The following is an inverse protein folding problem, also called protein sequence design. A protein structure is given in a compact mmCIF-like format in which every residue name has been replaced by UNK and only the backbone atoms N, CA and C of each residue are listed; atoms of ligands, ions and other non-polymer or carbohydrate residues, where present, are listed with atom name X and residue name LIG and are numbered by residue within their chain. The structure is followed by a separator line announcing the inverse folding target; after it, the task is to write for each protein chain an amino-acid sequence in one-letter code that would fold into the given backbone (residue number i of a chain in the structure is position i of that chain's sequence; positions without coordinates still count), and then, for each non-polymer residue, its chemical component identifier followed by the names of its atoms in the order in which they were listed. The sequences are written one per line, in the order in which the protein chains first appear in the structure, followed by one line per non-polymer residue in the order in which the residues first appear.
data_IF_055827301746
#
_entry.id   IF_055827301746
#
_cell.length_a   1.000
_cell.length_b   1.000
_cell.length_c   1.000
_cell.angle_alpha   90.00
_cell.angle_beta   90.00
_cell.angle_gamma   90.00
#
_symmetry.space_group_name_H-M   'P 1'
#
loop_
_entity.id
_entity.type
_entity.pdbx_description
1 polymer ?
#
# COMPACT_ATOMS: atom_id res chain seq x y z
N UNK A 1 53.57 -6.00 -22.85
CA UNK A 1 52.67 -5.20 -23.64
C UNK A 1 51.27 -5.51 -23.34
N UNK A 2 50.65 -6.46 -23.78
CA UNK A 2 49.27 -6.83 -24.14
C UNK A 2 48.89 -7.28 -22.12
N UNK A 3 49.58 -7.99 -21.55
CA UNK A 3 49.12 -7.95 -20.19
C UNK A 3 48.73 -6.92 -19.52
N UNK A 4 49.35 -5.72 -19.47
CA UNK A 4 49.42 -4.58 -19.11
C UNK A 4 48.51 -3.17 -19.32
N UNK A 5 48.35 -3.74 -20.65
CA UNK A 5 46.88 -3.42 -21.44
C UNK A 5 45.59 -3.70 -21.41
N UNK A 6 45.48 -5.00 -21.44
CA UNK A 6 44.22 -5.73 -20.01
C UNK A 6 44.47 -4.97 -18.80
N UNK A 7 45.24 -5.15 -18.09
CA UNK A 7 45.10 -4.77 -16.41
C UNK A 7 44.81 -2.88 -16.38
N UNK A 8 44.91 -2.21 -17.82
CA UNK A 8 44.42 -0.76 -17.38
C UNK A 8 43.16 -0.86 -18.02
N UNK A 9 42.76 -1.35 -18.63
CA UNK A 9 41.28 -1.70 -19.41
C UNK A 9 40.36 -1.97 -18.48
N UNK A 10 40.72 -2.99 -17.45
CA UNK A 10 39.92 -3.13 -16.21
C UNK A 10 40.14 -2.49 -15.13
N UNK A 11 40.90 -1.79 -14.66
CA UNK A 11 41.38 -0.37 -14.10
C UNK A 11 40.47 0.34 -13.84
N UNK A 12 40.26 0.68 -15.27
CA UNK A 12 39.32 1.83 -16.00
C UNK A 12 38.47 1.27 -16.03
N UNK A 13 37.74 -0.09 -16.18
CA UNK A 13 36.26 -0.37 -16.11
C UNK A 13 36.17 -1.10 -14.53
N UNK A 14 37.36 -0.57 -13.50
CA UNK A 14 36.81 -0.23 -12.07
C UNK A 14 36.58 1.27 -11.30
N UNK A 15 35.93 1.96 -12.40
CA UNK A 15 35.72 3.29 -11.55
C UNK A 15 34.08 2.53 -11.43
N UNK A 16 34.47 2.42 -9.89
CA UNK A 16 32.89 2.61 -9.08
C UNK A 16 32.26 3.87 -9.15
N UNK A 17 31.44 3.79 -9.97
CA UNK A 17 30.87 5.53 -10.20
C UNK A 17 29.94 5.36 -9.19
N UNK A 18 30.28 6.56 -7.85
CA UNK A 18 29.98 6.85 -7.29
C UNK A 18 28.74 7.74 -7.69
N UNK A 19 27.34 6.80 -6.96
CA UNK A 19 26.36 8.19 -7.05
C UNK A 19 26.27 9.34 -7.00
N UNK A 20 26.25 10.09 -8.40
CA UNK A 20 27.02 11.63 -8.10
C UNK A 20 25.44 12.37 -7.53
N UNK A 21 25.89 13.32 -6.67
CA UNK A 21 23.90 14.13 -6.08
C UNK A 21 23.85 14.75 -7.48
N UNK A 22 23.03 15.28 -7.11
CA UNK A 22 22.34 16.21 -8.12
C UNK A 22 23.00 17.56 -7.75
N UNK A 23 23.72 18.15 -8.84
CA UNK A 23 24.12 19.44 -8.53
C UNK A 23 23.08 20.99 -8.71
N UNK A 24 23.72 20.66 -6.87
CA UNK A 24 22.78 21.86 -6.25
C UNK A 24 22.63 23.25 -6.84
N UNK A 25 23.42 23.73 -7.69
CA UNK A 25 23.69 24.90 -8.60
C UNK A 25 22.46 25.22 -9.18
N UNK A 26 21.99 23.84 -9.90
CA UNK A 26 20.87 23.96 -11.02
C UNK A 26 19.45 23.25 -10.39
N UNK A 27 19.58 23.31 -9.15
CA UNK A 27 18.24 23.12 -8.51
C UNK A 27 17.43 24.49 -8.21
N UNK A 28 16.71 24.83 -9.45
CA UNK A 28 15.29 25.76 -8.88
C UNK A 28 14.83 25.85 -7.64
N UNK A 29 13.80 24.98 -7.88
CA UNK A 29 13.15 24.58 -6.53
C UNK A 29 13.26 22.83 -6.02
N UNK A 30 13.06 23.04 -5.31
CA UNK A 30 13.12 21.73 -4.81
C UNK A 30 12.07 21.70 -3.44
N UNK A 31 10.68 21.02 -3.38
CA UNK A 31 9.47 21.32 -2.38
C UNK A 31 9.18 19.58 -1.75
N UNK A 32 9.27 19.94 -0.19
CA UNK A 32 9.06 19.23 0.97
C UNK A 32 7.45 18.90 1.05
N UNK A 33 7.20 18.15 -0.07
CA UNK A 33 5.34 17.72 -0.35
C UNK A 33 5.18 17.20 1.51
N UNK A 34 4.33 17.77 1.74
CA UNK A 34 3.34 17.66 2.95
C UNK A 34 4.24 18.34 4.24
N UNK A 35 5.44 18.30 4.02
CA UNK A 35 6.10 19.41 5.27
C UNK A 35 6.03 21.03 5.43
N UNK A 36 5.86 21.28 6.75
CA UNK A 36 5.69 22.63 7.36
C UNK A 36 7.11 23.17 7.57
N UNK A 37 8.20 22.54 6.79
CA UNK A 37 9.80 22.52 7.53
C UNK A 37 10.70 23.00 6.25
N UNK A 38 11.36 23.47 6.18
CA UNK A 38 12.31 23.47 5.04
C UNK A 38 13.50 22.48 5.68
N UNK A 39 14.07 21.54 4.56
CA UNK A 39 14.79 20.62 4.80
C UNK A 39 16.27 20.60 3.83
N UNK A 40 17.24 21.11 4.48
CA UNK A 40 18.78 20.79 3.55
C UNK A 40 19.01 18.97 3.69
N UNK A 41 19.12 18.73 2.12
CA UNK A 41 19.50 17.57 1.35
C UNK A 41 20.50 17.50 1.51
N UNK A 42 21.10 16.10 1.67
CA UNK A 42 22.96 15.41 1.43
C UNK A 42 23.21 16.15 0.91
N UNK A 43 22.95 16.16 -0.47
CA UNK A 43 23.37 17.12 -1.49
C UNK A 43 23.39 18.20 -1.80
N UNK A 44 23.37 19.25 -0.49
CA UNK A 44 23.93 20.51 0.02
C UNK A 44 22.36 21.59 -0.70
N UNK A 45 21.26 21.27 -1.48
CA UNK A 45 20.70 22.24 -1.21
C UNK A 45 19.52 21.73 -0.37
N UNK A 46 18.53 22.95 -0.82
CA UNK A 46 17.27 23.12 0.61
C UNK A 46 15.95 22.68 -0.33
N UNK A 47 15.16 21.57 0.46
CA UNK A 47 13.72 22.03 0.07
C UNK A 47 13.41 22.86 0.92
N UNK A 48 11.93 23.47 0.13
CA UNK A 48 11.23 24.25 0.87
C UNK A 48 10.07 23.71 1.66
N UNK A 49 9.61 24.20 2.07
CA UNK A 49 8.42 23.95 2.53
C UNK A 49 7.43 23.65 1.96
N UNK A 50 6.49 22.96 1.87
CA UNK A 50 5.13 22.22 0.71
C UNK A 50 4.29 23.94 0.13
N UNK A 51 4.80 24.29 -0.69
CA UNK A 51 4.58 25.32 -0.82
C UNK A 51 4.09 24.74 -2.73
N UNK A 52 3.04 25.86 -3.47
CA UNK A 52 2.70 25.99 -4.32
C UNK A 52 1.38 25.35 -4.95
N UNK A 53 1.08 23.81 -3.84
CA UNK A 53 -0.22 23.35 -4.00
C UNK A 53 -1.17 23.92 -4.02
N UNK A 54 -2.16 23.36 -4.86
CA UNK A 54 -3.74 24.48 -5.17
C UNK A 54 -5.01 23.60 -4.25
N UNK A 55 -4.54 24.62 -3.08
CA UNK A 55 -5.97 24.16 -2.26
C UNK A 55 -7.50 23.91 -2.60
N UNK A 56 -7.51 24.78 -3.63
CA UNK A 56 -8.67 25.59 -4.21
C UNK A 56 -9.52 23.79 -5.04
N UNK A 57 -8.33 23.45 -5.45
CA UNK A 57 -8.67 22.01 -6.80
C UNK A 57 -8.41 20.68 -6.03
N UNK A 58 -7.69 20.62 -4.74
CA UNK A 58 -7.31 19.23 -4.87
C UNK A 58 -7.77 18.75 -3.48
N UNK A 59 -8.48 19.19 -2.32
CA UNK A 59 -8.89 18.70 -1.06
C UNK A 59 -7.17 18.06 -0.64
N UNK A 60 -6.77 17.95 -0.90
CA UNK A 60 -5.39 17.39 -0.34
C UNK A 60 -4.94 17.66 1.38
N UNK A 61 -4.28 16.41 1.60
CA UNK A 61 -4.50 16.08 3.02
C UNK A 61 -2.54 15.57 3.17
N UNK A 62 -2.23 16.06 4.53
CA UNK A 62 -0.83 15.82 4.50
C UNK A 62 -0.76 14.74 5.82
N UNK A 63 0.06 13.57 5.03
CA UNK A 63 0.16 12.71 6.63
C UNK A 63 1.88 12.99 6.83
N UNK A 64 2.52 12.75 8.42
CA UNK A 64 3.36 13.05 8.92
C UNK A 64 3.42 11.57 9.75
N UNK A 65 4.76 10.80 8.98
CA UNK A 65 5.06 9.47 9.49
C UNK A 65 5.84 10.10 10.74
N UNK A 66 6.43 10.71 11.50
CA UNK A 66 7.39 11.07 12.17
C UNK A 66 6.93 10.68 13.37
N UNK A 67 5.65 10.57 13.58
CA UNK A 67 5.32 10.27 15.18
C UNK A 67 4.92 8.86 15.19
N UNK A 68 4.85 7.76 13.80
CA UNK A 68 4.28 6.96 14.00
C UNK A 68 5.77 5.32 13.74
N UNK A 69 5.85 4.71 15.11
CA UNK A 69 6.77 3.96 16.08
C UNK A 69 7.24 3.16 14.32
N UNK A 70 6.20 2.53 14.05
CA UNK A 70 6.17 1.81 12.71
C UNK A 70 6.77 1.96 11.97
N UNK A 71 7.13 3.28 11.50
CA UNK A 71 7.81 4.28 10.18
C UNK A 71 9.00 4.51 10.79
N UNK A 72 8.81 4.68 12.45
CA UNK A 72 10.35 5.12 12.20
C UNK A 72 11.70 4.10 12.41
N UNK A 73 11.01 3.07 12.26
CA UNK A 73 11.97 1.58 12.69
C UNK A 73 12.08 1.29 11.51
N UNK A 74 11.77 1.35 10.39
CA UNK A 74 11.76 1.08 8.97
C UNK A 74 13.13 1.52 8.03
N UNK A 75 13.59 0.76 7.84
CA UNK A 75 14.81 0.62 6.56
C UNK A 75 13.85 1.52 5.34
N UNK A 76 14.89 2.69 4.86
CA UNK A 76 14.52 3.55 3.73
C UNK A 76 15.63 3.19 2.58
N UNK A 77 15.30 2.44 1.50
CA UNK A 77 16.24 2.03 0.64
C UNK A 77 16.20 3.10 -0.77
N UNK A 78 17.66 3.56 -1.21
CA UNK A 78 18.04 3.88 -2.21
C UNK A 78 17.51 6.09 -1.87
N UNK A 79 17.94 6.00 -0.61
CA UNK A 79 17.47 7.32 -0.23
C UNK A 79 18.69 7.59 1.45
N UNK A 80 19.67 8.67 1.23
CA UNK A 80 19.91 9.16 2.13
C UNK A 80 19.43 10.40 3.15
N UNK A 81 18.16 11.28 2.67
CA UNK A 81 17.76 11.90 2.67
C UNK A 81 16.16 11.48 3.58
N UNK A 82 15.96 10.95 3.70
CA UNK A 82 14.79 10.10 4.93
C UNK A 82 13.94 11.35 5.62
N UNK A 83 14.49 12.12 5.83
CA UNK A 83 13.08 13.23 6.42
C UNK A 83 12.30 13.61 5.35
N UNK A 84 12.49 13.70 4.18
CA UNK A 84 11.81 14.11 2.78
C UNK A 84 10.30 12.93 2.81
N UNK A 85 10.96 11.87 3.08
CA UNK A 85 10.01 10.65 2.79
C UNK A 85 9.13 10.59 3.93
N UNK A 86 9.67 11.10 5.13
CA UNK A 86 8.32 11.37 6.78
C UNK A 86 7.54 12.18 6.76
N UNK A 87 7.15 12.71 5.46
CA UNK A 87 6.15 13.51 5.19
C UNK A 87 5.54 13.25 3.48
N UNK A 88 4.23 13.09 3.23
CA UNK A 88 3.70 12.87 2.11
C UNK A 88 2.46 13.92 1.93
N UNK A 89 1.83 14.24 0.91
CA UNK A 89 0.88 15.12 0.42
C UNK A 89 -0.22 14.00 -0.32
N UNK A 90 -1.58 14.09 -0.01
CA UNK A 90 -2.08 12.59 -0.45
C UNK A 90 -3.73 13.25 -0.60
N UNK A 91 -4.59 12.84 -1.67
CA UNK A 91 -5.87 13.24 -1.68
C UNK A 91 -6.72 12.01 -2.01
N UNK A 92 -7.24 11.67 -0.96
CA UNK A 92 -8.91 10.99 -1.01
C UNK A 92 -9.55 11.01 -1.43
N UNK A 93 -10.22 12.10 -2.34
CA UNK A 93 -11.18 12.95 -3.25
C UNK A 93 -11.22 13.41 -4.35
N UNK A 94 -9.59 13.96 -4.71
CA UNK A 94 -9.81 14.41 -5.64
C UNK A 94 -8.03 14.34 -6.42
N UNK A 95 -7.46 15.75 -7.07
CA UNK A 95 -6.57 15.69 -7.76
C UNK A 95 -5.17 15.95 -6.62
N UNK A 96 -4.28 15.81 -6.77
CA UNK A 96 -3.09 16.41 -5.82
C UNK A 96 -2.83 17.65 -7.41
N UNK A 97 -2.58 19.17 -7.17
CA UNK A 97 -2.21 19.91 -8.41
C UNK A 97 -1.04 20.89 -7.26
N UNK A 98 -0.07 20.80 -8.28
CA UNK A 98 0.94 21.90 -7.92
C UNK A 98 0.99 23.19 -9.01
N UNK A 99 1.64 23.96 -8.66
CA UNK A 99 1.43 24.94 -9.76
C UNK A 99 3.06 25.84 -9.18
N UNK A 100 3.57 25.23 -10.01
CA UNK A 100 5.43 25.39 -9.85
C UNK A 100 5.65 26.90 -11.13
N UNK A 101 5.87 27.99 -10.04
CA UNK A 101 6.41 28.92 -10.54
C UNK A 101 7.71 28.94 -11.90
N UNK A 102 7.37 29.64 -12.81
CA UNK A 102 8.61 29.96 -13.42
C UNK A 102 8.89 31.12 -14.21
N UNK A 103 8.38 32.17 -13.12
CA UNK A 103 9.15 33.72 -13.01
C UNK A 103 10.51 33.59 -13.20
N UNK A 104 11.17 32.90 -12.74
CA UNK A 104 12.58 33.04 -12.91
C UNK A 104 13.10 31.90 -13.58
N UNK A 105 12.79 31.31 -14.13
CA UNK A 105 13.16 30.30 -15.26
C UNK A 105 13.69 31.36 -16.63
N UNK A 106 15.03 30.65 -17.18
CA UNK A 106 14.79 30.99 -19.05
C UNK A 106 14.13 30.24 -19.65
N UNK A 107 13.12 30.88 -20.34
CA UNK A 107 12.53 30.35 -21.66
C UNK A 107 13.45 29.74 -22.44
N UNK A 108 13.04 29.39 -23.79
CA UNK A 108 13.89 27.78 -24.79
C UNK A 108 14.50 27.13 -24.03
N UNK A 109 14.65 26.71 -22.73
CA UNK A 109 15.70 26.25 -22.12
C UNK A 109 14.76 24.43 -21.48
N UNK A 110 15.37 23.80 -21.39
CA UNK A 110 15.55 22.22 -20.98
C UNK A 110 15.36 22.47 -19.63
N UNK A 111 14.46 21.71 -19.26
CA UNK A 111 14.44 21.50 -17.15
C UNK A 111 14.12 20.26 -16.84
N UNK A 112 13.92 19.62 -15.90
CA UNK A 112 13.98 18.56 -15.56
C UNK A 112 12.89 18.33 -13.81
N UNK A 113 11.86 18.21 -14.33
CA UNK A 113 11.09 17.42 -12.82
C UNK A 113 11.05 16.24 -12.57
N UNK A 114 11.52 16.69 -11.06
CA UNK A 114 11.64 15.13 -10.44
C UNK A 114 11.03 14.92 -9.46
N UNK A 115 10.43 13.97 -9.59
CA UNK A 115 8.45 13.91 -8.48
C UNK A 115 9.25 12.54 -7.80
N UNK A 116 9.49 12.70 -6.53
CA UNK A 116 9.55 11.42 -5.52
C UNK A 116 8.80 11.20 -4.66
N UNK A 117 8.77 10.00 -4.98
CA UNK A 117 7.53 9.04 -4.41
C UNK A 117 7.94 8.16 -3.27
N UNK A 118 7.59 7.58 -2.59
CA UNK A 118 7.67 6.23 -1.21
C UNK A 118 6.44 5.68 -1.25
N UNK A 119 5.75 4.48 -1.34
CA UNK A 119 4.86 3.60 -1.41
C UNK A 119 4.68 3.02 0.61
N UNK A 120 4.20 3.56 1.32
CA UNK A 120 3.97 3.16 2.72
C UNK A 120 2.66 1.74 2.89
N UNK A 121 2.00 2.34 2.45
CA UNK A 121 0.69 1.36 2.66
C UNK A 121 0.36 0.13 2.06
N UNK A 122 0.76 -0.44 0.57
CA UNK A 122 0.54 -0.73 -0.55
C UNK A 122 1.85 -1.97 -1.17
N UNK A 123 1.88 -2.90 -0.51
CA UNK A 123 3.03 -3.78 -1.06
C UNK A 123 3.03 -4.18 -2.05
N UNK A 124 1.62 -4.79 -2.88
CA UNK A 124 1.84 -5.24 -3.94
C UNK A 124 1.51 -4.37 -5.00
N UNK A 125 1.81 -4.30 -6.00
CA UNK A 125 0.87 -3.93 -7.73
C UNK A 125 -0.28 -3.97 -7.68
N UNK A 126 -0.71 -2.71 -8.46
CA UNK A 126 -1.87 -2.46 -8.73
C UNK A 126 -2.95 -1.68 -7.54
N UNK A 127 -2.37 -1.79 -6.69
CA UNK A 127 -2.84 -1.01 -5.19
C UNK A 127 -3.46 0.51 -5.35
N UNK A 128 -2.21 1.14 -5.72
CA UNK A 128 -2.46 2.47 -6.06
C UNK A 128 -1.99 2.72 -7.44
N UNK A 129 -3.30 3.44 -8.30
CA UNK A 129 -2.76 4.10 -9.29
C UNK A 129 -3.49 5.23 -9.65
N UNK A 130 -2.49 6.07 -10.38
CA UNK A 130 -2.99 7.50 -10.58
C UNK A 130 -2.45 8.05 -11.90
N UNK A 131 -3.15 8.99 -12.23
CA UNK A 131 -2.22 10.24 -13.64
C UNK A 131 -1.35 10.39 -12.86
N UNK A 132 -0.14 10.88 -13.84
CA UNK A 132 0.65 12.11 -13.65
C UNK A 132 0.73 12.80 -15.05
N UNK A 133 0.07 14.13 -14.97
CA UNK A 133 -0.62 15.04 -15.76
C UNK A 133 0.74 16.37 -15.54
N UNK A 134 0.83 16.45 -16.74
CA UNK A 134 2.03 17.91 -16.98
C UNK A 134 0.66 19.02 -17.79
N UNK A 135 -0.03 19.65 -17.25
CA UNK A 135 -1.00 20.75 -17.74
C UNK A 135 -2.19 19.34 -18.60
N UNK A 136 -2.58 19.22 -19.14
CA UNK A 136 -3.30 18.70 -20.31
C UNK A 136 -3.25 17.32 -20.55
N UNK A 137 -1.94 17.38 -20.47
CA UNK A 137 -0.90 16.14 -21.09
C UNK A 137 -0.51 15.27 -20.18
N UNK A 138 -0.89 14.13 -20.39
CA UNK A 138 -0.73 13.18 -19.29
C UNK A 138 0.66 12.56 -19.60
N UNK A 139 1.56 12.61 -18.39
CA UNK A 139 2.37 12.11 -18.34
C UNK A 139 3.21 10.85 -18.20
N UNK A 140 2.57 10.64 -16.73
CA UNK A 140 2.50 8.61 -16.41
C UNK A 140 0.93 8.48 -16.32
N UNK A 141 0.69 7.30 -17.23
CA UNK A 141 -0.81 6.83 -17.05
C UNK A 141 -1.20 5.39 -16.06
N UNK A 142 -1.74 6.07 -15.03
CA UNK A 142 -1.95 4.43 -14.42
C UNK A 142 -0.72 4.14 -13.26
N UNK A 143 0.23 5.56 -12.90
CA UNK A 143 1.52 5.70 -12.50
C UNK A 143 1.43 4.28 -11.04
N UNK A 144 1.64 3.50 -10.81
CA UNK A 144 2.17 2.47 -9.56
C UNK A 144 3.28 2.44 -9.11
N UNK A 145 3.62 3.19 -7.84
CA UNK A 145 5.14 3.52 -6.86
C UNK A 145 5.49 1.44 -6.55
N UNK A 146 4.07 0.68 -6.42
CA UNK A 146 4.76 -0.48 -5.85
C UNK A 146 5.21 -1.38 -7.07
N UNK A 147 4.36 -1.33 -8.21
CA UNK A 147 4.72 -2.03 -9.36
C UNK A 147 6.36 -1.85 -10.03
N UNK A 148 6.33 0.23 -9.54
CA UNK A 148 8.13 0.50 -10.19
C UNK A 148 9.00 -0.06 -9.11
N UNK A 149 8.58 -0.30 -7.76
CA UNK A 149 9.36 -1.25 -6.63
C UNK A 149 8.99 -2.59 -6.40
N UNK A 150 8.90 -3.44 -7.52
CA UNK A 150 8.05 -4.95 -7.06
C UNK A 150 9.95 -5.39 -7.23
N UNK A 151 10.52 -5.25 -7.52
CA UNK A 151 11.82 -6.10 -7.56
C UNK A 151 12.83 -5.37 -6.74
N UNK A 152 12.44 -4.52 -5.78
CA UNK A 152 12.95 -3.64 -5.40
C UNK A 152 12.72 -3.75 -3.80
N UNK A 153 11.85 -4.57 -2.88
CA UNK A 153 11.27 -4.50 -2.07
C UNK A 153 10.02 -3.95 -1.76
N UNK A 154 9.48 -3.36 -2.45
CA UNK A 154 7.88 -2.76 -2.65
C UNK A 154 7.70 -1.24 -1.73
N UNK A 155 7.31 -2.03 -0.47
CA UNK A 155 7.34 -0.68 0.49
C UNK A 155 8.66 -0.05 1.05
N UNK A 156 8.96 1.12 1.33
CA UNK A 156 9.89 1.94 2.06
C UNK A 156 10.65 1.90 0.97
N UNK A 157 10.62 1.90 -0.47
CA UNK A 157 11.43 1.69 -1.06
C UNK A 157 11.38 3.10 -2.06
N UNK A 158 11.97 4.16 -2.11
CA UNK A 158 12.29 5.81 -2.59
C UNK A 158 12.17 4.94 -4.27
N UNK A 159 11.26 6.01 -4.83
CA UNK A 159 11.24 5.81 -6.16
C UNK A 159 11.09 7.46 -6.89
N UNK A 160 12.13 7.45 -7.69
CA UNK A 160 12.27 9.12 -8.42
C UNK A 160 11.77 8.51 -9.74
N UNK A 161 10.76 10.18 -10.26
CA UNK A 161 10.48 9.76 -11.90
C UNK A 161 10.86 11.02 -12.41
N UNK A 162 11.55 10.86 -13.56
CA UNK A 162 12.19 12.36 -13.91
C UNK A 162 11.72 12.96 -15.60
N UNK A 163 10.76 13.80 -15.85
CA UNK A 163 10.06 14.20 -17.01
C UNK A 163 10.80 15.88 -17.30
N UNK A 164 11.75 15.28 -18.37
CA UNK A 164 12.39 16.37 -19.17
C UNK A 164 11.14 17.39 -20.15
N UNK A 165 11.67 18.43 -19.86
CA UNK A 165 10.56 19.25 -20.80
C UNK A 165 11.14 20.49 -21.02
N UNK A 166 10.76 21.07 -22.43
CA UNK A 166 11.25 22.65 -22.89
C UNK A 166 10.66 23.42 -22.44
N UNK A 167 10.79 24.47 -21.62
CA UNK A 167 10.16 25.84 -21.41
C UNK A 167 10.06 26.92 -22.28
N UNK A 168 9.07 26.69 -23.39
CA UNK A 168 8.95 27.66 -24.44
C UNK A 168 8.85 28.97 -24.04
N UNK A 169 9.32 30.08 -24.92
CA UNK A 169 8.96 31.35 -25.05
C UNK A 169 7.24 31.60 -24.97
N UNK A 170 6.25 31.04 -25.96
CA UNK A 170 5.06 31.32 -26.09
C UNK A 170 4.29 30.72 -24.98
N UNK A 171 5.11 30.24 -23.85
CA UNK A 171 4.16 29.51 -22.65
C UNK A 171 3.99 28.52 -23.10
N UNK A 172 4.14 27.35 -24.14
CA UNK A 172 4.25 26.28 -24.19
C UNK A 172 5.31 25.44 -23.43
N UNK A 173 4.89 24.28 -22.94
CA UNK A 173 5.76 23.20 -22.21
C UNK A 173 5.72 22.23 -23.18
N UNK A 174 6.90 21.81 -24.01
CA UNK A 174 7.31 20.91 -24.93
C UNK A 174 8.34 19.37 -23.92
N UNK A 175 7.31 18.28 -24.27
CA UNK A 175 8.08 17.27 -23.74
C UNK A 175 8.06 15.92 -24.99
N UNK A 176 8.83 14.89 -24.32
CA UNK A 176 8.69 14.21 -25.32
C UNK A 176 8.82 12.16 -24.92
N UNK A 177 7.74 11.49 -25.07
CA UNK A 177 7.39 10.54 -24.73
C UNK A 177 7.18 9.24 -25.82
N UNK A 178 8.04 8.24 -25.70
CA UNK A 178 7.38 7.07 -26.91
C UNK A 178 7.40 7.27 -28.01
N UNK A 179 8.63 8.42 -28.57
CA UNK A 179 8.23 8.72 -30.05
C UNK A 179 7.67 9.79 -30.52
N UNK A 180 7.50 10.36 -29.58
CA UNK A 180 6.17 11.78 -29.72
C UNK A 180 6.64 12.91 -28.92
N UNK A 181 6.16 14.01 -29.35
CA UNK A 181 6.44 15.41 -28.75
C UNK A 181 4.96 15.30 -28.56
N UNK A 182 4.81 16.43 -27.38
CA UNK A 182 3.50 15.88 -26.49
C UNK A 182 3.49 17.75 -26.10
N UNK A 183 3.00 18.39 -25.80
CA UNK A 183 3.04 19.86 -25.64
C UNK A 183 1.74 20.40 -24.59
N UNK A 184 1.90 20.95 -23.78
CA UNK A 184 1.11 21.61 -22.42
C UNK A 184 1.08 23.51 -22.25
N UNK A 185 0.32 23.74 -21.73
CA UNK A 185 0.18 25.35 -21.84
C UNK A 185 0.34 24.95 -19.56
N UNK A 186 1.41 26.59 -19.84
CA UNK A 186 1.51 27.13 -18.57
C UNK A 186 -0.15 27.46 -18.04
N UNK A 187 -0.21 27.92 -16.56
CA UNK A 187 -1.47 28.59 -16.61
C UNK A 187 -1.22 29.79 -16.82
N UNK A 188 -2.30 30.21 -16.70
CA UNK A 188 -2.44 32.10 -16.62
C UNK A 188 -1.17 33.06 -16.04
N UNK A 189 -1.03 32.28 -14.64
CA UNK A 189 -0.52 33.11 -13.85
C UNK A 189 0.98 32.59 -14.46
N UNK A 190 1.57 32.04 -15.84
CA UNK A 190 2.69 31.21 -16.07
C UNK A 190 3.36 30.53 -15.45
N UNK A 191 2.87 29.82 -13.99
CA UNK A 191 3.11 28.45 -13.73
C UNK A 191 3.04 26.81 -14.65
N UNK A 192 3.71 26.28 -14.15
CA UNK A 192 3.75 25.16 -14.96
C UNK A 192 2.50 24.15 -13.32
N UNK A 193 1.16 23.71 -14.40
CA UNK A 193 0.33 22.56 -13.85
C UNK A 193 0.69 21.12 -13.48
N UNK A 194 1.64 21.10 -12.41
CA UNK A 194 1.60 19.24 -12.17
C UNK A 194 0.30 18.87 -11.58
N UNK A 195 -0.38 17.98 -12.06
CA UNK A 195 -1.44 17.37 -11.64
C UNK A 195 -0.85 15.99 -11.77
N UNK A 196 -1.31 15.07 -10.16
CA UNK A 196 -1.55 13.50 -10.07
C UNK A 196 -2.74 13.45 -10.02
N UNK A 197 -3.59 12.79 -11.07
CA UNK A 197 -5.26 12.79 -11.22
C UNK A 197 -5.35 11.60 -10.61
N UNK A 198 -6.72 11.46 -9.58
CA UNK A 198 -7.19 10.19 -9.00
C UNK A 198 -7.96 9.67 -10.05
N UNK A 199 -7.27 8.27 -10.49
CA UNK A 199 -8.04 7.24 -10.98
C UNK A 199 -9.41 6.54 -10.12
N UNK A 200 -8.80 5.54 -9.49
CA UNK A 200 -9.25 4.38 -8.88
C UNK A 200 -8.63 4.42 -7.09
N UNK A 201 -7.27 4.73 -6.96
CA UNK A 201 -7.06 5.20 -5.58
C UNK A 201 -6.21 6.52 -5.26
N UNK A 202 -6.23 7.00 -4.35
CA UNK A 202 -5.82 8.25 -4.39
C UNK A 202 -4.48 8.57 -4.20
N UNK A 203 -3.90 9.65 -4.93
CA UNK A 203 -2.36 9.83 -5.84
C UNK A 203 -2.00 10.52 -4.27
N UNK A 204 -0.83 9.86 -4.45
CA UNK A 204 0.72 10.32 -3.17
C UNK A 204 1.67 11.34 -3.94
N UNK A 205 2.86 12.27 -3.13
CA UNK A 205 3.72 12.43 -3.24
C UNK A 205 4.66 13.31 -2.20
N UNK A 206 6.00 12.44 -1.92
CA UNK A 206 6.72 13.32 -0.86
C UNK A 206 7.93 14.31 -1.31
N UNK A 207 8.41 14.47 -2.54
CA UNK A 207 8.45 15.96 -3.12
C UNK A 207 8.53 15.65 -4.47
N UNK A 208 9.18 17.70 -4.61
CA UNK A 208 9.20 17.89 -6.08
C UNK A 208 10.51 18.74 -5.86
N UNK A 209 11.30 18.26 -7.53
CA UNK A 209 12.36 18.75 -7.37
C UNK A 209 12.31 19.77 -9.04
N UNK A 210 12.73 20.50 -9.09
CA UNK A 210 12.82 21.52 -10.49
C UNK A 210 14.47 21.58 -10.50
N UNK A 211 14.78 21.06 -11.70
CA UNK A 211 16.31 20.93 -12.31
C UNK A 211 16.47 21.86 -13.60
N UNK A 212 17.50 23.05 -13.68
CA UNK A 212 18.00 23.20 -14.88
C UNK A 212 19.07 22.42 -15.49
N UNK A 213 18.85 22.24 -16.96
CA UNK A 213 19.34 20.98 -17.57
C UNK A 213 18.63 20.02 -17.97
N UNK A 214 19.60 19.01 -18.37
CA UNK A 214 18.56 17.92 -19.17
C UNK A 214 19.04 16.71 -18.44
N UNK A 215 17.81 15.97 -18.80
CA UNK A 215 17.83 14.21 -18.00
C UNK A 215 19.43 13.82 -17.90
N UNK A 216 20.52 14.01 -18.56
CA UNK A 216 21.56 13.35 -18.63
C UNK A 216 22.40 14.27 -17.52
N UNK A 217 22.18 15.66 -16.61
CA UNK A 217 22.64 16.42 -16.09
C UNK A 217 22.15 15.71 -14.47
N UNK A 218 21.40 15.08 -14.94
CA UNK A 218 20.92 14.60 -13.27
C UNK A 218 21.31 13.32 -12.84
N UNK A 219 20.97 12.85 -11.70
CA UNK A 219 21.34 11.76 -11.34
C UNK A 219 20.13 9.99 -11.42
N UNK A 220 19.79 10.54 -12.68
CA UNK A 220 18.97 9.36 -12.94
C UNK A 220 19.59 7.92 -13.52
N UNK A 221 20.74 8.05 -13.89
CA UNK A 221 21.81 7.11 -14.60
C UNK A 221 21.98 6.40 -13.35
N UNK A 222 22.38 6.95 -12.41
CA UNK A 222 23.39 6.08 -10.86
C UNK A 222 21.80 6.01 -9.75
N UNK A 223 20.68 6.42 -10.31
CA UNK A 223 19.60 5.87 -9.52
C UNK A 223 19.00 4.56 -10.33
N UNK A 224 18.74 4.67 -11.53
CA UNK A 224 18.00 3.38 -12.63
C UNK A 224 19.34 2.66 -12.80
N UNK A 225 20.59 2.76 -12.47
CA UNK A 225 21.42 2.03 -12.75
C UNK A 225 21.76 0.71 -11.68
N UNK A 226 22.40 -0.09 -11.30
CA UNK A 226 23.07 -1.07 -10.36
C UNK A 226 22.85 -0.93 -8.65
N UNK A 227 21.81 -0.53 -8.37
CA UNK A 227 22.13 -0.58 -6.84
C UNK A 227 22.64 -0.65 -5.89
N UNK A 228 23.33 -2.21 -6.40
CA UNK A 228 24.38 -2.69 -5.63
C UNK A 228 25.59 -1.76 -5.01
N UNK A 229 25.89 -0.64 -5.94
CA UNK A 229 26.72 0.15 -4.42
C UNK A 229 26.14 0.80 -3.33
N UNK A 230 24.93 1.49 -3.14
CA UNK A 230 23.81 1.88 -2.34
C UNK A 230 24.02 1.05 -1.21
N UNK A 231 23.19 -0.07 -1.78
CA UNK A 231 23.52 -1.55 -0.52
C UNK A 231 24.52 -1.94 -0.01
N UNK A 232 25.76 -2.05 -0.80
CA UNK A 232 26.99 -2.05 -0.24
C UNK A 232 27.28 -0.94 1.11
N UNK A 233 27.34 0.46 0.51
CA UNK A 233 27.38 1.40 1.44
C UNK A 233 26.37 1.27 2.84
N UNK A 234 25.05 0.61 2.34
CA UNK A 234 24.40 0.82 3.44
C UNK A 234 24.18 -1.10 4.23
N UNK A 235 24.82 -1.83 3.86
CA UNK A 235 24.83 -3.04 4.21
C UNK A 235 24.67 -3.73 5.72
N UNK A 236 25.39 -2.96 6.62
CA UNK A 236 25.92 -2.78 7.97
C UNK A 236 24.25 -2.39 8.50
N UNK A 237 24.04 -1.30 7.91
CA UNK A 237 22.66 -0.79 8.65
C UNK A 237 21.34 -1.93 8.50
N UNK A 238 21.25 -2.15 6.81
CA UNK A 238 20.59 -2.97 6.46
C UNK A 238 20.68 -4.59 7.19
N UNK A 239 21.44 -5.08 7.41
CA UNK A 239 21.99 -6.23 8.34
C UNK A 239 20.92 -5.85 10.33
N UNK A 240 21.91 -4.86 10.47
CA UNK A 240 20.98 -4.29 11.70
C UNK A 240 19.58 -4.51 11.75
N UNK A 241 19.07 -3.94 11.12
CA UNK A 241 17.47 -3.56 10.92
C UNK A 241 17.10 -5.20 10.66
N UNK A 242 17.61 -6.02 9.87
CA UNK A 242 17.20 -7.49 9.64
C UNK A 242 17.19 -8.24 11.17
N UNK A 243 18.54 -8.20 12.00
CA UNK A 243 18.36 -8.56 12.70
C UNK A 243 17.25 -8.18 14.09
N UNK A 244 17.44 -6.88 14.53
CA UNK A 244 15.76 -6.01 14.76
C UNK A 244 14.38 -6.76 15.01
N UNK A 245 14.11 -6.77 13.58
CA UNK A 245 12.76 -7.46 13.31
C UNK A 245 12.77 -8.94 13.44
N UNK A 246 14.03 -9.58 13.27
CA UNK A 246 14.12 -10.92 13.58
C UNK A 246 13.85 -10.75 15.46
N UNK A 247 14.55 -10.34 16.00
CA UNK A 247 14.73 -10.04 17.52
C UNK A 247 13.15 -9.59 17.66
N UNK A 248 12.49 -8.97 17.41
CA UNK A 248 11.22 -8.59 17.51
C UNK A 248 10.47 -9.31 16.99
N UNK A 249 10.25 -10.47 16.35
CA UNK A 249 9.16 -11.35 15.97
C UNK A 249 9.60 -12.54 17.16
N UNK A 250 10.71 -13.04 17.43
CA UNK A 250 11.21 -13.92 18.69
C UNK A 250 10.44 -13.67 19.85
N UNK A 251 10.50 -12.37 20.51
CA UNK A 251 9.70 -11.74 21.61
C UNK A 251 8.57 -11.46 21.47
N UNK A 252 7.72 -11.36 20.00
CA UNK A 252 6.55 -11.88 19.88
C UNK A 252 5.96 -12.69 20.18
N UNK A 253 7.06 -13.97 19.76
CA UNK A 253 6.12 -15.57 19.39
C UNK A 253 6.33 -15.99 20.79
N UNK A 254 7.63 -15.46 21.85
CA UNK A 254 7.54 -16.13 22.72
C UNK A 254 6.65 -15.40 24.15
N UNK A 255 5.81 -14.11 24.21
CA UNK A 255 4.90 -13.97 24.68
C UNK A 255 3.91 -14.16 24.27
N UNK A 256 3.19 -15.26 23.23
CA UNK A 256 2.07 -15.76 22.58
C UNK A 256 2.31 -16.87 22.89
N UNK A 257 3.40 -17.47 23.20
CA UNK A 257 3.62 -18.53 23.79
C UNK A 257 3.26 -18.90 25.65
N UNK A 258 4.01 -17.29 26.27
CA UNK A 258 3.61 -17.40 27.58
C UNK A 258 2.05 -16.94 27.90
N UNK A 259 1.33 -16.23 26.96
CA UNK A 259 0.07 -16.08 27.13
C UNK A 259 -0.86 -17.88 27.18
N UNK A 260 -0.48 -18.33 26.58
CA UNK A 260 -1.31 -19.91 25.86
C UNK A 260 -0.94 -20.52 26.74
N UNK A 261 0.75 -20.30 27.81
CA UNK A 261 1.13 -21.68 28.79
C UNK A 261 0.28 -20.83 30.39
N UNK A 262 -0.16 -19.23 30.84
CA UNK A 262 -0.73 -18.88 31.62
C UNK A 262 -2.35 -19.01 31.17
N UNK A 263 -3.08 -19.00 30.06
CA UNK A 263 -3.95 -19.39 29.84
C UNK A 263 -4.73 -21.07 30.18
N UNK A 264 -3.81 -22.19 29.62
CA UNK A 264 -3.97 -23.17 30.19
C UNK A 264 -3.68 -23.30 31.22
N UNK A 265 -2.67 -22.98 32.10
CA UNK A 265 -2.86 -22.88 33.81
C UNK A 265 -3.57 -22.37 34.67
N UNK A 266 -4.25 -21.21 33.94
CA UNK A 266 -5.91 -21.24 34.76
C UNK A 266 -6.95 -21.81 34.45
N UNK A 267 -7.08 -22.23 33.44
CA UNK A 267 -7.70 -23.52 33.05
C UNK A 267 -7.84 -25.06 34.30
N UNK A 268 -6.18 -24.81 34.42
CA UNK A 268 -6.24 -26.02 34.98
C UNK A 268 -6.78 -26.09 36.50
N UNK A 269 -6.11 -24.76 37.38
CA UNK A 269 -6.32 -24.23 38.25
C UNK A 269 -8.07 -24.10 38.71
N UNK A 270 -8.86 -23.43 37.80
CA UNK A 270 -10.28 -23.60 37.85
C UNK A 270 -10.91 -24.88 37.62
N UNK A 271 -10.38 -26.21 37.28
CA UNK A 271 -10.63 -27.55 37.41
C UNK A 271 -10.19 -27.95 38.34
N UNK A 272 -9.21 -27.92 39.12
CA UNK A 272 -8.57 -28.10 40.51
C UNK A 272 -9.09 -27.67 41.17
N UNK A 273 -9.86 -26.05 41.58
CA UNK A 273 -10.34 -25.60 42.64
C UNK A 273 -11.88 -26.11 42.66
N UNK A 274 -12.58 -26.47 41.14
CA UNK A 274 -14.03 -27.34 41.11
C UNK A 274 -13.71 -28.53 41.89
N UNK A 275 -12.79 -29.18 41.80
CA UNK A 275 -12.66 -30.68 41.72
C UNK A 275 -12.70 -30.75 43.51
N UNK A 276 -11.51 -29.72 43.92
CA UNK A 276 -11.84 -29.80 45.17
C UNK A 276 -13.14 -29.48 46.39
N UNK A 277 -13.46 -28.47 45.92
CA UNK A 277 -14.89 -27.87 46.01
C UNK A 277 -16.08 -29.25 45.95
N UNK A 278 -15.74 -30.56 45.12
CA UNK A 278 -16.92 -31.28 44.95
C UNK A 278 -16.47 -32.49 46.08
N UNK A 279 -14.99 -32.69 46.55
CA UNK A 279 -14.43 -33.52 47.15
C UNK A 279 -15.14 -33.63 48.36
N UNK A 280 -14.78 -31.89 48.84
CA UNK A 280 -14.47 -31.46 50.22
C UNK A 280 -16.43 -31.27 50.82
N UNK A 281 -17.00 -31.06 49.55
CA UNK A 281 -18.72 -31.45 49.95
C UNK A 281 -19.15 -32.72 50.39
N UNK A 282 -18.48 -33.77 48.99
CA UNK A 282 -19.27 -35.01 49.82
C UNK A 282 -18.82 -36.15 51.28
N UNK A 283 -17.62 -34.93 51.62
CA UNK A 283 -17.37 -35.51 52.62
C UNK A 283 -17.77 -34.89 54.21
N UNK A 284 -18.52 -34.15 53.81
CA UNK A 284 -19.96 -33.58 54.74
C UNK A 284 -21.42 -33.90 55.08
N UNK A 285 -21.82 -34.66 55.74
CA UNK A 285 -23.63 -34.93 55.90
C UNK A 285 -24.45 -34.10 54.92
N UNK A 286 -24.09 -33.02 54.63
CA UNK A 286 -24.69 -32.42 54.37
C UNK A 286 -25.05 -32.12 52.63
N UNK A 287 -23.15 -32.33 52.21
CA UNK A 287 -22.86 -32.22 50.98
C UNK A 287 -23.39 -33.72 50.31
N UNK A 288 -23.08 -34.95 50.90
CA UNK A 288 -23.59 -36.03 50.53
C UNK A 288 -25.34 -35.98 50.07
N UNK A 289 -26.27 -35.59 51.41
CA UNK A 289 -27.30 -34.94 51.05
C UNK A 289 -27.56 -34.31 49.41
N UNK A 290 -27.10 -33.32 49.03
CA UNK A 290 -26.97 -32.51 48.67
C UNK A 290 -26.84 -33.39 46.83
N UNK A 291 -25.72 -34.24 47.04
CA UNK A 291 -25.41 -34.81 45.84
C UNK A 291 -26.65 -36.10 45.42
N UNK A 292 -27.53 -36.61 46.64
CA UNK A 292 -28.54 -37.27 46.51
C UNK A 292 -29.73 -36.67 45.84
N UNK A 293 -29.76 -35.94 46.46
CA UNK A 293 -30.90 -34.77 45.40
C UNK A 293 -30.58 -34.70 44.40
N UNK A 294 -29.69 -34.11 44.15
CA UNK A 294 -28.83 -33.89 42.11
C UNK A 294 -28.95 -35.06 41.90
N UNK A 295 -28.78 -36.22 42.53
CA UNK A 295 -28.99 -37.47 41.17
C UNK A 295 -30.24 -37.45 41.39
N UNK A 296 -31.04 -37.40 42.41
CA UNK A 296 -32.37 -37.75 42.08
C UNK A 296 -32.93 -36.72 41.12
N UNK A 297 -32.96 -35.41 41.33
CA UNK A 297 -33.12 -34.85 40.02
C UNK A 297 -33.02 -34.72 38.56
N UNK A 298 -31.64 -35.28 38.52
CA UNK A 298 -31.04 -35.47 37.21
C UNK A 298 -31.30 -36.63 36.98
N UNK A 299 -31.92 -37.39 37.50
CA UNK A 299 -32.38 -38.69 37.16
C UNK A 299 -34.06 -38.82 36.75
N UNK A 300 -34.52 -37.69 37.53
CA UNK A 300 -36.14 -37.31 37.16
C UNK A 300 -36.13 -36.40 35.85
N UNK A 301 -35.03 -35.57 35.84
CA UNK A 301 -35.02 -35.29 34.43
C UNK A 301 -34.41 -35.31 33.38
N UNK A 302 -33.75 -36.89 33.60
CA UNK A 302 -33.07 -37.91 32.65
C UNK A 302 -34.78 -38.80 31.60
N UNK A 303 -35.09 -39.03 32.97
CA UNK A 303 -36.61 -39.50 32.93
C UNK A 303 -37.76 -38.95 32.01
N UNK A 304 -37.59 -37.70 32.19
CA UNK A 304 -38.02 -36.85 31.72
C UNK A 304 -37.84 -36.70 30.37
N UNK A 305 -36.22 -35.81 30.17
CA UNK A 305 -36.30 -35.80 28.49
C UNK A 305 -35.84 -37.43 27.76
N UNK A 306 -36.07 -38.58 28.68
CA UNK A 306 -35.92 -39.90 27.62
C UNK A 306 -37.27 -40.33 27.51
N UNK A 307 -38.16 -39.97 28.57
CA UNK A 307 -39.61 -40.22 28.39
C UNK A 307 -40.98 -39.76 28.50
N UNK A 308 -40.46 -38.26 28.32
CA UNK A 308 -41.54 -37.01 28.04
C UNK A 308 -42.21 -36.97 26.76
N UNK A 309 -43.74 -37.15 26.70
CA UNK A 309 -44.36 -37.89 25.51
C UNK A 309 -44.77 -35.93 25.04
N UNK A 310 -44.14 -35.12 25.25
CA UNK A 310 -44.30 -33.93 24.72
C UNK A 310 -42.73 -33.37 24.12
N UNK A 311 -41.70 -33.96 24.26
CA UNK A 311 -40.54 -34.04 23.29
C UNK A 311 -40.86 -34.69 21.48
N UNK A 312 -41.01 -35.72 21.89
CA UNK A 312 -41.44 -36.45 20.75
C UNK A 312 -42.68 -35.78 19.64
N UNK A 313 -43.93 -34.96 20.30
CA UNK A 313 -44.50 -34.22 19.30
C UNK A 313 -43.90 -33.55 18.33
N UNK A 314 -42.90 -32.41 19.23
CA UNK A 314 -42.51 -31.40 18.61
C UNK A 314 -41.21 -31.57 18.02
N UNK A 315 -40.02 -32.92 18.33
CA UNK A 315 -39.38 -33.22 17.03
C UNK A 315 -40.27 -33.51 15.92
N UNK A 316 -41.83 -34.12 15.73
CA UNK A 316 -42.14 -34.74 14.98
C UNK A 316 -42.97 -33.32 13.78
N UNK A 317 -43.40 -32.43 14.29
CA UNK A 317 -43.72 -30.40 14.17
C UNK A 317 -42.74 -30.61 13.47
N UNK A 318 -41.04 -30.79 13.88
CA UNK A 318 -40.12 -29.52 13.73
C UNK A 318 -39.65 -30.81 12.17
N UNK A 319 -40.13 -31.79 12.23
CA UNK A 319 -40.03 -33.29 10.37
C UNK A 319 -40.64 -32.48 9.51
N UNK A 320 -41.94 -32.24 9.80
CA UNK A 320 -42.92 -31.88 9.20
C UNK A 320 -42.78 -30.50 8.34
N UNK A 321 -42.05 -29.42 9.49
CA UNK A 321 -41.68 -28.01 9.32
C UNK A 321 -40.07 -28.40 8.44
N UNK A 322 -39.06 -28.93 8.33
CA UNK A 322 -38.45 -29.12 7.58
C UNK A 322 -38.45 -29.85 6.36
N UNK A 323 -39.50 -30.78 5.94
CA UNK A 323 -39.73 -31.23 4.75
C UNK A 323 -40.72 -30.15 3.88
N UNK A 324 -41.21 -29.42 4.70
CA UNK A 324 -42.19 -28.38 4.11
C UNK A 324 -40.90 -27.33 3.33
N UNK A 325 -39.97 -26.78 4.09
CA UNK A 325 -38.56 -26.33 3.63
C UNK A 325 -38.09 -26.74 2.85
N UNK A 326 -37.96 -27.94 2.56
CA UNK A 326 -37.75 -28.88 1.53
C UNK A 326 -38.13 -28.85 0.37
N UNK A 327 -39.48 -29.19 0.07
CA UNK A 327 -40.29 -28.95 -0.73
C UNK A 327 -40.22 -27.30 -1.60
N UNK A 328 -40.53 -26.51 -0.48
CA UNK A 328 -40.82 -24.89 -0.81
C UNK A 328 -38.69 -24.75 -1.67
N UNK A 329 -37.81 -24.96 -1.27
CA UNK A 329 -36.99 -24.88 -2.05
C UNK A 329 -36.29 -25.89 -2.83
N UNK A 330 -37.22 -26.68 -3.61
CA UNK A 330 -36.83 -27.84 -4.83
C UNK A 330 -38.08 -27.00 -5.94
N UNK A 331 -39.01 -26.45 -5.84
CA UNK A 331 -40.33 -25.32 -6.06
C UNK A 331 -39.63 -24.55 -6.58
N UNK A 332 -38.62 -23.83 -5.99
CA UNK A 332 -38.04 -22.40 -5.82
C UNK A 332 -36.46 -23.19 -7.20
N UNK A 333 -36.17 -23.70 -6.91
CA UNK A 333 -35.22 -24.76 -8.11
C UNK A 333 -35.41 -24.69 -9.30
N UNK A 334 -37.29 -25.26 -9.23
CA UNK A 334 -37.73 -25.70 -10.75
C UNK A 334 -37.82 -24.45 -11.50
N UNK A 335 -38.46 -23.31 -10.91
CA UNK A 335 -38.88 -22.03 -11.18
C UNK A 335 -38.24 -21.77 -11.71
N UNK A 336 -36.16 -21.56 -10.70
CA UNK A 336 -35.47 -20.88 -11.50
C UNK A 336 -34.41 -21.99 -12.79
N UNK A 337 -35.29 -23.14 -13.12
CA UNK A 337 -34.38 -23.70 -14.22
C UNK A 337 -35.21 -22.81 -14.75
N UNK A 338 -36.62 -22.97 -15.24
CA UNK A 338 -37.39 -22.59 -16.35
C UNK A 338 -37.34 -21.00 -16.99
N UNK A 339 -36.98 -20.22 -15.82
CA UNK A 339 -36.36 -19.22 -15.93
C UNK A 339 -34.81 -19.29 -16.89
N UNK A 340 -34.00 -19.70 -16.57
CA UNK A 340 -32.83 -19.67 -17.38
C UNK A 340 -33.11 -20.62 -18.71
N UNK A 341 -33.81 -21.68 -19.19
CA UNK A 341 -34.38 -22.13 -20.37
C UNK A 341 -35.22 -21.31 -20.97
N UNK A 342 -35.64 -20.56 -20.59
CA UNK A 342 -36.76 -19.44 -21.44
C UNK A 342 -35.78 -18.55 -22.05
N UNK A 343 -34.58 -17.99 -21.58
CA UNK A 343 -34.01 -17.01 -21.07
C UNK A 343 -32.74 -17.24 -22.56
N UNK A 344 -32.17 -18.63 -22.66
CA UNK A 344 -31.54 -19.02 -23.92
C UNK A 344 -32.21 -19.25 -24.87
N UNK A 345 -33.54 -19.94 -24.49
CA UNK A 345 -34.20 -19.86 -25.59
C UNK A 345 -34.51 -18.33 -26.88
N UNK A 346 -34.28 -17.37 -25.72
CA UNK A 346 -34.91 -16.14 -26.32
C UNK A 346 -33.13 -15.61 -27.08
N UNK A 347 -32.36 -15.91 -26.42
CA UNK A 347 -30.59 -15.45 -26.83
C UNK A 347 -30.57 -16.75 -28.27
N UNK A 348 -31.42 -17.56 -28.44
CA UNK A 348 -31.42 -18.56 -29.63
C UNK A 348 -31.46 -17.58 -30.82
N UNK A 349 -33.01 -17.17 -30.30
CA UNK A 349 -34.21 -16.35 -31.42
C UNK A 349 -33.55 -15.20 -32.11
N UNK A 350 -32.22 -14.59 -31.07
CA UNK A 350 -32.07 -13.54 -31.25
C UNK A 350 -30.40 -13.77 -32.41
N UNK A 351 -29.99 -14.54 -32.08
CA UNK A 351 -29.27 -15.05 -32.88
C UNK A 351 -29.50 -15.95 -33.97
N UNK A 352 -30.44 -16.13 -34.35
CA UNK A 352 -31.01 -16.75 -35.62
C UNK A 352 -31.34 -15.41 -36.59
N UNK A 353 -31.99 -14.38 -36.14
CA UNK A 353 -31.96 -13.64 -36.25
C UNK A 353 -31.16 -12.85 -37.13
N UNK A 354 -29.77 -12.58 -36.37
CA UNK A 354 -28.90 -11.62 -36.52
C UNK A 354 -27.94 -12.47 -37.91
N UNK A 355 -28.11 -13.83 -38.50
CA UNK A 355 -27.45 -14.65 -38.77
C UNK A 355 -28.66 -14.78 -40.45
N UNK A 356 -29.84 -14.08 -40.68
CA UNK A 356 -29.85 -13.49 -41.71
C UNK A 356 -30.04 -12.37 -42.42
N UNK A 357 -29.63 -11.65 -41.65
CA UNK A 357 -29.07 -10.30 -42.63
C UNK A 357 -27.50 -9.97 -43.03
N UNK A 358 -26.87 -11.16 -43.16
CA UNK A 358 -25.47 -11.53 -44.46
C UNK A 358 -25.88 -12.42 -45.06
#
# INVERSE_FOLDING_TARGET
MKQILIAIIFLISLTLTQQRPLNHKKIKYAINCGSNRSKRATGGFVYSEDTFFDNSYSQSKVIDYRQLEDFNNEFLFYTDDREIYMTQRYSENGNIVYNIPTKDLDKNRKYVLILQFMEFEYSKPGKRKFNINLGNSTVFKEYDIASKNQNRGGKFVVQDEYIEFLLQDNGMIKFHQIYKDYFSELNEDGSIPLILEKIENYPVINGIILFDGNIFDTNKAEIEGDNRYWLEQHKNEWNDHKNRKQEEKRKYLEEEKQKKIRFKNEQEELKQDQQFSIDQMIQTPLGILMVIIIFISTFTMIYFTFFDPYGMEMQEKQKEIELKKKEQQKNKKYYQKIEFDDQDEQNLTQRNKDSKIE
#
